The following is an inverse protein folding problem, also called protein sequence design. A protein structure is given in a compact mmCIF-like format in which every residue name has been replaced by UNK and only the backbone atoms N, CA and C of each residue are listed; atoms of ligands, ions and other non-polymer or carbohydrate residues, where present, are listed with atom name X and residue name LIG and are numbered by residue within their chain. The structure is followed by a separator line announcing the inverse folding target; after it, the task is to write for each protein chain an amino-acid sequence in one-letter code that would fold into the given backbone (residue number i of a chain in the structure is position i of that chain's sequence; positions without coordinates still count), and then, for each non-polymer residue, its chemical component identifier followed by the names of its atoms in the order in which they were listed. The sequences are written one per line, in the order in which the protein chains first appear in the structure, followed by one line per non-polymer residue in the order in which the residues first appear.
data_IF_567111854932
#
_entry.id   IF_567111854932
#
_cell.length_a   1.000
_cell.length_b   1.000
_cell.length_c   1.000
_cell.angle_alpha   90.00
_cell.angle_beta   90.00
_cell.angle_gamma   90.00
#
_symmetry.space_group_name_H-M   'P 1'
#
loop_
_entity.id
_entity.type
_entity.pdbx_description
1 polymer ?
#
# COMPACT_ATOMS: atom_id res chain seq x y z
N UNK A 1 13.91 3.54 -24.92
CA UNK A 1 12.58 3.54 -24.59
C UNK A 1 12.00 2.03 -24.96
N UNK A 2 11.10 1.37 -24.24
CA UNK A 2 10.53 0.01 -24.38
C UNK A 2 9.60 0.10 -25.99
N UNK A 3 10.14 -0.66 -27.20
CA UNK A 3 8.69 -1.22 -28.21
C UNK A 3 8.03 -1.44 -27.64
N UNK A 4 7.86 -2.13 -26.04
CA UNK A 4 6.87 -3.11 -26.17
C UNK A 4 5.71 -2.78 -25.51
N UNK A 5 5.48 -1.78 -24.86
CA UNK A 5 3.90 -0.91 -24.56
C UNK A 5 3.95 0.43 -25.10
N UNK A 6 2.68 0.31 -25.67
CA UNK A 6 2.34 2.04 -26.34
C UNK A 6 0.93 1.82 -25.82
N UNK A 7 0.61 3.14 -26.41
CA UNK A 7 -0.64 3.94 -26.26
C UNK A 7 -0.93 3.90 -24.38
N UNK A 8 -2.29 3.85 -24.05
CA UNK A 8 -2.37 3.82 -22.29
C UNK A 8 -1.97 3.10 -21.38
N UNK A 9 -1.38 2.12 -21.84
CA UNK A 9 -0.08 1.29 -21.24
C UNK A 9 1.25 1.43 -20.60
N UNK A 10 1.64 1.99 -21.99
CA UNK A 10 2.54 3.07 -21.61
C UNK A 10 2.04 4.50 -20.75
N UNK A 11 1.12 4.91 -20.38
CA UNK A 11 1.23 6.11 -19.97
C UNK A 11 0.85 5.36 -18.81
N UNK A 12 0.16 4.57 -17.88
CA UNK A 12 0.32 3.90 -16.54
C UNK A 12 1.34 3.61 -16.05
N UNK A 13 2.20 2.83 -16.90
CA UNK A 13 3.39 2.09 -16.47
C UNK A 13 4.72 3.27 -16.67
N UNK A 14 4.50 4.34 -16.97
CA UNK A 14 5.23 5.63 -16.95
C UNK A 14 5.22 6.48 -15.97
N UNK A 15 3.53 6.75 -15.71
CA UNK A 15 3.25 7.53 -14.95
C UNK A 15 2.21 7.54 -13.71
N UNK A 16 1.02 6.44 -14.10
CA UNK A 16 0.35 6.35 -13.07
C UNK A 16 1.04 5.22 -11.96
N UNK A 17 2.00 4.25 -12.27
CA UNK A 17 2.40 3.27 -11.40
C UNK A 17 3.31 3.95 -10.45
N UNK A 18 4.37 5.30 -11.01
CA UNK A 18 5.45 5.67 -10.57
C UNK A 18 4.62 6.58 -9.49
N UNK A 19 3.84 7.37 -9.34
CA UNK A 19 3.05 8.07 -8.71
C UNK A 19 2.37 7.74 -7.53
N UNK A 20 1.73 6.44 -7.57
CA UNK A 20 0.96 5.31 -6.43
C UNK A 20 2.44 5.16 -5.98
N UNK A 21 3.57 4.57 -6.42
CA UNK A 21 4.72 4.01 -5.67
C UNK A 21 5.78 5.13 -4.91
N UNK A 22 5.51 6.57 -5.27
CA UNK A 22 5.82 7.60 -4.69
C UNK A 22 4.60 7.71 -3.21
N UNK A 23 3.46 8.13 -3.87
CA UNK A 23 2.71 8.52 -2.46
C UNK A 23 2.43 7.03 -1.26
N UNK A 24 3.18 6.39 -2.57
CA UNK A 24 2.64 4.51 -1.38
C UNK A 24 4.53 5.23 -0.37
N UNK A 25 5.28 4.91 -0.86
CA UNK A 25 6.43 5.04 -0.26
C UNK A 25 6.22 6.48 0.93
N UNK A 26 6.02 7.00 0.52
CA UNK A 26 5.62 8.17 1.58
C UNK A 26 4.67 8.23 2.69
N UNK A 27 3.61 7.33 2.26
CA UNK A 27 2.44 6.61 3.73
C UNK A 27 3.50 5.64 4.64
N UNK A 28 4.11 4.76 3.72
CA UNK A 28 5.01 3.96 4.96
C UNK A 28 6.39 4.63 5.44
N UNK A 29 7.25 5.70 5.13
CA UNK A 29 8.15 6.20 5.84
C UNK A 29 7.10 7.33 6.58
N UNK A 30 6.49 7.62 6.28
CA UNK A 30 5.64 9.61 6.97
C UNK A 30 6.60 10.22 6.33
N UNK A 31 5.79 11.76 6.64
CA UNK A 31 6.05 12.82 5.82
C UNK A 31 8.12 13.23 6.29
N UNK A 32 8.29 12.74 7.61
CA UNK A 32 9.25 13.43 8.02
C UNK A 32 10.70 12.37 7.18
N UNK A 33 10.83 11.14 7.39
CA UNK A 33 11.68 10.08 6.56
C UNK A 33 11.82 10.52 5.05
N UNK A 34 10.54 10.28 4.36
CA UNK A 34 10.57 11.07 3.09
C UNK A 34 11.21 11.72 3.17
N UNK A 35 10.76 13.41 3.40
CA UNK A 35 11.29 14.32 3.05
C UNK A 35 12.41 14.21 3.22
N UNK A 36 13.31 14.45 4.51
CA UNK A 36 14.62 13.51 4.61
C UNK A 36 15.44 12.58 3.59
N UNK A 37 14.57 11.85 3.30
CA UNK A 37 15.09 10.72 2.18
C UNK A 37 15.39 11.34 0.58
N UNK A 38 14.39 12.34 0.20
CA UNK A 38 14.17 12.87 -1.03
C UNK A 38 15.02 14.03 -1.08
N UNK A 39 15.30 14.49 0.26
CA UNK A 39 16.04 15.86 0.12
C UNK A 39 17.51 15.13 -0.26
N UNK A 40 17.94 13.92 0.43
CA UNK A 40 19.59 13.44 0.05
C UNK A 40 19.27 12.81 -1.33
N UNK A 41 17.90 12.24 -2.26
CA UNK A 41 18.42 12.19 -3.20
C UNK A 41 18.72 13.54 -4.01
N UNK A 42 17.71 14.66 -3.92
CA UNK A 42 17.81 16.13 -4.56
C UNK A 42 19.59 16.72 -4.17
N UNK A 43 20.15 16.83 -3.46
CA UNK A 43 21.07 17.13 -3.02
C UNK A 43 22.56 16.14 -4.14
N UNK A 44 22.01 14.97 -4.00
CA UNK A 44 23.03 14.25 -4.95
C UNK A 44 22.80 14.43 -6.83
N UNK A 45 21.50 14.39 -6.89
CA UNK A 45 21.25 14.48 -7.96
C UNK A 45 21.13 15.62 -8.90
N UNK A 46 21.06 16.94 -8.50
CA UNK A 46 20.88 18.44 -8.62
C UNK A 46 21.42 18.52 -9.97
N UNK A 47 21.22 19.04 -10.96
CA UNK A 47 21.72 19.36 -11.59
C UNK A 47 22.20 17.79 -12.83
N UNK A 48 22.18 16.84 -12.80
CA UNK A 48 22.41 15.35 -13.55
C UNK A 48 21.26 14.89 -14.29
N UNK A 49 21.59 13.78 -14.60
CA UNK A 49 20.48 12.62 -15.35
C UNK A 49 20.79 11.41 -14.41
N UNK A 50 19.56 11.18 -13.14
CA UNK A 50 19.78 10.06 -12.64
C UNK A 50 18.59 9.06 -13.24
N UNK A 51 19.32 8.08 -13.18
CA UNK A 51 17.96 6.64 -13.54
C UNK A 51 17.21 6.53 -12.41
N UNK A 52 16.69 5.12 -12.67
CA UNK A 52 15.80 4.91 -11.81
C UNK A 52 16.29 4.40 -10.23
N UNK A 53 17.66 3.82 -10.91
CA UNK A 53 18.31 2.93 -9.37
C UNK A 53 18.60 4.19 -8.40
N UNK A 54 19.13 5.29 -9.26
CA UNK A 54 19.85 6.34 -8.56
C UNK A 54 18.30 7.12 -7.30
N UNK A 55 17.46 7.32 -7.31
CA UNK A 55 16.29 7.49 -7.01
C UNK A 55 16.26 6.22 -5.77
N UNK A 56 16.32 4.94 -6.00
CA UNK A 56 15.90 4.17 -5.18
C UNK A 56 17.11 3.64 -4.58
N UNK A 57 18.14 3.86 -4.79
CA UNK A 57 19.44 3.90 -3.98
C UNK A 57 19.63 5.13 -3.08
N UNK A 58 19.21 6.40 -3.36
CA UNK A 58 19.05 7.77 -2.52
C UNK A 58 17.94 7.77 -1.21
N UNK A 59 16.82 6.48 -1.41
CA UNK A 59 15.57 6.67 -0.87
C UNK A 59 16.23 5.82 0.33
N UNK A 60 17.01 4.51 -0.29
CA UNK A 60 17.27 3.73 0.61
C UNK A 60 18.18 4.63 1.85
N UNK A 61 19.41 5.06 1.30
CA UNK A 61 20.12 5.83 1.96
C UNK A 61 19.59 6.83 2.36
N UNK A 62 19.14 7.89 2.43
CA UNK A 62 18.54 9.01 3.06
C UNK A 62 17.31 8.30 4.19
N UNK A 63 16.60 7.56 4.06
CA UNK A 63 15.79 6.93 5.14
C UNK A 63 16.48 6.16 5.95
N UNK A 64 17.58 5.68 5.66
CA UNK A 64 18.04 4.51 6.51
C UNK A 64 17.43 3.60 6.81
N UNK A 65 16.84 2.65 5.60
CA UNK A 65 15.85 1.30 5.99
C UNK A 65 16.32 0.92 4.51
N UNK A 66 16.05 -0.71 4.80
CA UNK A 66 15.74 -1.18 3.74
C UNK A 66 14.73 -1.30 2.77
N UNK A 67 14.78 -0.82 1.47
CA UNK A 67 13.42 -0.24 0.80
C UNK A 67 13.34 -1.49 -0.21
N UNK A 68 14.29 -2.01 -0.48
CA UNK A 68 14.84 -3.45 -1.90
C UNK A 68 13.23 -4.22 -1.81
N UNK A 69 12.53 -4.22 -0.89
CA UNK A 69 11.69 -5.53 -1.35
C UNK A 69 10.71 -4.54 -1.67
N UNK A 70 10.09 -3.32 -1.48
CA UNK A 70 9.24 -2.24 -1.86
C UNK A 70 9.28 -2.02 -3.65
N UNK A 71 11.18 -1.60 -3.99
CA UNK A 71 11.23 -1.13 -5.12
C UNK A 71 11.05 -2.49 -5.88
N UNK A 72 11.35 -3.58 -5.24
CA UNK A 72 11.13 -4.90 -5.97
C UNK A 72 9.28 -5.45 -6.57
N UNK A 73 8.70 -4.79 -5.07
CA UNK A 73 7.32 -5.25 -5.47
C UNK A 73 6.43 -4.23 -6.36
N UNK A 74 7.12 -3.05 -6.46
CA UNK A 74 6.21 -1.93 -7.49
C UNK A 74 7.03 -1.96 -8.75
N UNK A 75 8.34 -2.01 -9.18
CA UNK A 75 8.88 -1.87 -10.36
C UNK A 75 9.07 -3.25 -11.08
N UNK A 76 9.28 -4.52 -9.86
CA UNK A 76 9.76 -5.98 -10.83
C UNK A 76 9.06 -6.65 -10.84
N UNK A 77 7.77 -6.60 -10.39
CA UNK A 77 6.60 -7.43 -10.40
C UNK A 77 5.96 -7.02 -11.50
N UNK A 78 4.70 -8.05 -11.86
CA UNK A 78 3.73 -7.69 -12.73
C UNK A 78 2.18 -7.57 -11.78
N UNK A 79 2.78 -7.46 -10.55
CA UNK A 79 1.49 -6.97 -9.15
C UNK A 79 0.40 -5.69 -9.82
N UNK A 80 -0.83 -6.45 -9.28
CA UNK A 80 -2.13 -4.97 -9.54
C UNK A 80 -2.67 -5.29 -8.03
N UNK A 81 -3.27 -3.87 -8.23
CA UNK A 81 -4.08 -3.55 -6.55
C UNK A 81 -5.69 -4.92 -6.71
N UNK A 82 -5.32 -5.43 -5.66
CA UNK A 82 -6.37 -6.52 -5.51
C UNK A 82 -6.51 -6.90 -4.52
N UNK A 83 -7.24 -6.30 -3.33
CA UNK A 83 -7.29 -7.30 -1.52
C UNK A 83 -8.94 -7.43 -1.59
N UNK A 84 -9.08 -8.95 -0.85
CA UNK A 84 -9.58 -9.45 -0.27
C UNK A 84 -9.58 -9.70 0.95
N UNK A 85 -10.84 -9.38 1.61
CA UNK A 85 -11.18 -10.04 2.82
C UNK A 85 -12.02 -11.20 2.95
N UNK A 86 -10.92 -12.11 3.12
CA UNK A 86 -11.40 -14.03 3.08
C UNK A 86 -11.98 -14.52 4.77
N UNK A 87 -11.81 -13.78 5.97
CA UNK A 87 -12.42 -13.59 7.10
C UNK A 87 -12.43 -12.94 8.18
N UNK A 88 -13.83 -12.78 8.48
CA UNK A 88 -13.60 -11.62 9.62
C UNK A 88 -14.64 -12.37 10.29
N UNK A 89 -13.97 -12.14 12.12
CA UNK A 89 -14.17 -12.87 12.98
C UNK A 89 -14.17 -11.92 14.35
N UNK A 90 -14.92 -11.58 15.33
CA UNK A 90 -14.93 -10.79 16.60
C UNK A 90 -15.34 -11.76 17.87
N UNK A 91 -14.32 -11.84 18.23
CA UNK A 91 -14.42 -12.81 19.63
C UNK A 91 -13.73 -12.24 20.82
N UNK A 92 -14.74 -11.49 22.07
CA UNK A 92 -14.51 -10.14 22.66
C UNK A 92 -14.42 -9.30 22.33
N UNK A 93 -13.49 -8.54 22.82
CA UNK A 93 -12.71 -7.31 22.80
C UNK A 93 -11.64 -7.20 21.41
N UNK A 94 -12.03 -8.56 20.19
CA UNK A 94 -10.73 -8.40 19.44
C UNK A 94 -11.64 -8.79 18.46
N UNK A 95 -11.48 -8.13 17.20
CA UNK A 95 -11.69 -8.59 15.91
C UNK A 95 -10.37 -9.03 14.97
N UNK A 96 -10.44 -9.75 14.23
CA UNK A 96 -9.50 -10.71 13.10
C UNK A 96 -10.52 -10.69 11.80
N UNK A 97 -9.45 -9.83 11.14
CA UNK A 97 -10.14 -9.97 9.52
C UNK A 97 -8.92 -10.38 8.97
N UNK A 98 -8.82 -11.51 7.76
CA UNK A 98 -7.72 -11.85 6.99
C UNK A 98 -7.69 -11.36 5.54
N UNK A 99 -6.76 -10.57 5.51
CA UNK A 99 -6.56 -10.06 3.88
C UNK A 99 -6.28 -11.06 2.75
N UNK A 100 -6.23 -11.33 1.99
CA UNK A 100 -5.73 -11.63 1.16
C UNK A 100 -4.82 -10.36 0.45
N UNK A 101 -3.91 -10.48 -0.49
CA UNK A 101 -3.45 -9.38 -1.72
C UNK A 101 -3.45 -10.41 -2.73
N UNK A 102 -4.48 -10.16 -2.88
CA UNK A 102 -4.81 -11.37 -4.27
C UNK A 102 -3.76 -10.37 -5.31
N UNK A 103 -3.76 -9.75 -5.81
CA UNK A 103 -3.13 -8.74 -6.78
C UNK A 103 -1.46 -8.76 -6.68
N UNK A 104 -0.78 -8.29 -5.18
CA UNK A 104 0.43 -8.65 -4.47
C UNK A 104 0.89 -7.26 -4.86
N UNK A 105 0.37 -5.89 -5.45
CA UNK A 105 0.95 -4.81 -4.92
C UNK A 105 0.75 -4.43 -3.19
N UNK A 106 2.26 -3.96 -2.77
CA UNK A 106 2.33 -3.43 -1.24
C UNK A 106 1.53 -1.82 -1.37
N UNK A 107 0.45 -1.88 -1.00
CA UNK A 107 -0.60 -0.59 -1.08
C UNK A 107 -0.63 -0.19 0.74
N UNK A 108 -0.98 1.19 0.86
CA UNK A 108 -1.72 1.41 1.96
C UNK A 108 -3.16 0.89 1.78
N UNK A 109 -4.40 0.72 2.57
CA UNK A 109 -5.39 0.84 2.74
C UNK A 109 -5.91 0.97 4.16
N UNK A 110 -6.95 1.51 4.26
CA UNK A 110 -8.19 1.83 5.42
C UNK A 110 -8.99 0.51 5.56
N UNK A 111 -9.13 0.11 7.02
CA UNK A 111 -9.97 -0.77 7.40
C UNK A 111 -11.28 0.01 8.09
N UNK A 112 -12.33 0.04 7.39
CA UNK A 112 -13.60 0.99 7.62
C UNK A 112 -14.62 -0.09 8.48
N UNK A 113 -14.33 0.01 9.68
CA UNK A 113 -15.29 -0.96 10.36
C UNK A 113 -16.61 -0.09 10.29
N UNK A 114 -17.66 -0.41 10.47
CA UNK A 114 -19.34 -0.04 10.45
C UNK A 114 -19.80 -0.80 12.10
N UNK A 115 -20.21 -0.27 13.07
CA UNK A 115 -20.59 -0.83 13.92
C UNK A 115 -22.09 -0.80 14.20
N UNK A 116 -22.62 -1.78 15.00
CA UNK A 116 -24.34 -2.07 15.12
C UNK A 116 -24.90 -0.30 15.87
N UNK A 117 -24.18 0.09 16.41
CA UNK A 117 -24.48 1.40 16.90
C UNK A 117 -24.62 2.77 15.52
N UNK A 118 -24.52 2.50 14.89
CA UNK A 118 -24.40 3.20 13.44
C UNK A 118 -22.79 4.04 13.54
N UNK A 119 -22.27 4.20 14.64
CA UNK A 119 -20.42 4.60 14.51
C UNK A 119 -19.91 4.11 13.55
N UNK A 120 -18.90 4.38 12.86
CA UNK A 120 -17.69 4.04 12.03
C UNK A 120 -16.31 4.61 12.86
N UNK A 121 -15.29 3.78 12.26
CA UNK A 121 -14.07 4.15 12.74
C UNK A 121 -13.15 3.47 11.87
N UNK A 122 -12.08 3.94 10.89
CA UNK A 122 -11.27 3.95 10.04
C UNK A 122 -9.68 3.47 10.94
N UNK A 123 -9.28 2.46 10.19
CA UNK A 123 -7.95 1.97 10.90
C UNK A 123 -7.08 1.83 9.90
N UNK A 124 -5.80 3.18 9.74
CA UNK A 124 -4.84 2.65 8.58
C UNK A 124 -3.65 1.68 8.76
N UNK A 125 -3.42 1.33 7.27
CA UNK A 125 -2.21 0.26 7.21
C UNK A 125 -1.63 0.41 6.41
N UNK A 126 -0.10 0.95 6.56
CA UNK A 126 0.71 1.31 5.42
C UNK A 126 1.31 0.10 4.87
N UNK A 127 1.93 0.11 3.74
CA UNK A 127 2.58 -0.79 3.04
C UNK A 127 3.17 -1.56 3.57
N UNK A 128 3.83 -1.56 5.00
CA UNK A 128 5.10 -2.27 5.76
C UNK A 128 4.05 -2.91 6.38
N UNK A 129 2.85 -3.54 6.42
CA UNK A 129 1.80 -4.53 6.48
C UNK A 129 2.39 -6.06 5.74
N UNK A 130 2.83 -5.71 3.84
CA UNK A 130 3.15 -6.33 3.12
C UNK A 130 4.54 -6.85 3.25
N UNK A 131 4.83 -6.36 4.21
CA UNK A 131 7.01 -6.53 3.94
C UNK A 131 7.26 -7.82 4.63
N UNK A 132 6.50 -8.36 5.40
CA UNK A 132 7.17 -10.10 5.80
C UNK A 132 6.14 -11.01 5.14
N UNK A 133 5.02 -10.79 4.42
CA UNK A 133 4.16 -11.84 3.50
C UNK A 133 3.48 -11.00 2.32
N UNK A 134 3.67 -11.01 2.06
CA UNK A 134 3.02 -10.03 0.10
C UNK A 134 1.24 -10.26 0.30
N UNK A 135 1.41 -11.65 0.59
CA UNK A 135 0.06 -12.15 -0.51
C UNK A 135 -0.91 -12.32 1.11
N UNK A 136 -0.64 -11.95 2.39
CA UNK A 136 -1.41 -12.17 2.87
C UNK A 136 -1.08 -11.39 4.64
N UNK A 137 -2.46 -10.64 5.50
CA UNK A 137 -2.20 -10.40 6.33
C UNK A 137 -3.30 -10.51 7.18
N UNK A 138 -3.39 -10.62 8.70
CA UNK A 138 -3.82 -11.01 10.02
C UNK A 138 -3.98 -9.76 10.45
N UNK A 139 -4.96 -8.76 9.87
CA UNK A 139 -5.78 -7.35 11.25
C UNK A 139 -6.03 -8.00 12.10
N UNK A 140 -5.48 -7.60 13.35
CA UNK A 140 -6.07 -8.16 14.71
C UNK A 140 -6.53 -6.47 15.32
N UNK A 141 -7.61 -6.17 15.71
CA UNK A 141 -8.17 -4.57 16.20
C UNK A 141 -8.89 -4.92 17.20
N UNK A 142 -7.79 -4.62 18.33
CA UNK A 142 -9.23 -4.41 20.27
C UNK A 142 -10.13 -3.01 19.03
N UNK A 143 -11.22 -3.69 19.96
CA UNK A 143 -12.54 -2.62 19.86
C UNK A 143 -13.48 -3.18 20.65
N UNK A 144 -14.45 -1.88 20.89
CA UNK A 144 -15.07 -2.07 22.07
C UNK A 144 -16.62 -2.59 22.42
N UNK A 145 -16.40 -2.54 20.74
CA UNK A 145 -18.64 -2.18 20.16
C UNK A 145 -18.58 -3.96 19.17
N UNK A 146 -19.92 -4.28 18.86
CA UNK A 146 -19.98 -5.07 18.15
C UNK A 146 -20.24 -4.68 16.93
N UNK A 147 -19.07 -5.01 15.65
CA UNK A 147 -18.89 -5.02 14.89
C UNK A 147 -20.08 -5.49 13.77
N UNK A 148 -20.47 -4.49 12.96
CA UNK A 148 -21.71 -4.94 11.63
C UNK A 148 -21.25 -5.51 10.40
N UNK A 149 -19.67 -4.87 9.59
CA UNK A 149 -19.32 -5.06 8.94
C UNK A 149 -17.88 -4.24 8.66
N UNK A 150 -17.22 -5.00 8.14
CA UNK A 150 -15.64 -4.70 7.44
C UNK A 150 -15.28 -4.21 6.19
N UNK A 151 -15.12 -3.28 5.82
CA UNK A 151 -14.74 -2.91 4.35
C UNK A 151 -13.15 -1.89 4.03
N UNK A 152 -12.56 -3.05 3.40
CA UNK A 152 -11.15 -2.36 3.04
C UNK A 152 -11.52 -1.23 1.84
N UNK A 153 -10.97 -0.39 1.95
CA UNK A 153 -10.90 1.48 1.65
C UNK A 153 -9.24 1.83 0.87
N UNK A 154 -9.37 1.47 0.09
CA UNK A 154 -7.89 2.27 -0.70
C UNK A 154 -7.69 3.19 -1.09
N UNK A 155 -9.13 4.34 -0.82
CA UNK A 155 -8.78 5.57 -1.75
C UNK A 155 -8.48 5.62 -2.72
N UNK A 156 -7.31 6.01 -2.94
CA UNK A 156 -6.14 6.44 -4.36
C UNK A 156 -6.10 4.98 -5.03
N UNK A 157 -5.98 4.57 -4.53
CA UNK A 157 -5.24 2.75 -4.84
C UNK A 157 -6.39 2.09 -4.65
N UNK A 158 -7.09 2.09 -6.84
CA UNK A 158 -7.98 1.55 -6.95
C UNK A 158 -8.29 0.11 -6.84
N UNK A 159 -8.90 -0.77 -6.37
CA UNK A 159 -8.93 -2.42 -6.45
C UNK A 159 -9.85 -2.86 -7.82
N UNK A 160 -9.08 -4.06 -8.27
CA UNK A 160 -10.00 -4.47 -9.16
C UNK A 160 -11.25 -5.00 -9.10
N UNK A 161 -11.32 -5.65 -7.66
CA UNK A 161 -11.98 -6.72 -7.41
C UNK A 161 -13.40 -6.12 -6.43
N UNK A 162 -13.37 -5.05 -6.41
CA UNK A 162 -14.19 -3.88 -4.83
C UNK A 162 -15.28 -4.68 -4.42
N UNK A 163 -16.20 -5.52 -4.83
CA UNK A 163 -16.98 -6.65 -4.82
C UNK A 163 -16.41 -7.10 -3.64
N UNK A 164 -15.34 -8.18 -3.28
CA UNK A 164 -14.80 -8.87 -2.56
C UNK A 164 -13.99 -7.85 -1.31
N UNK A 165 -14.39 -6.81 -1.25
CA UNK A 165 -13.35 -6.06 0.29
C UNK A 165 -14.35 -5.77 1.20
N UNK A 166 -15.66 -6.12 0.96
CA UNK A 166 -16.74 -5.79 2.33
C UNK A 166 -17.12 -7.51 2.73
N UNK A 167 -16.97 -7.29 4.32
CA UNK A 167 -17.54 -8.48 4.60
C UNK A 167 -18.09 -8.02 5.87
N UNK A 168 -19.63 -8.77 6.13
CA UNK A 168 -20.78 -8.11 7.44
C UNK A 168 -20.02 -9.68 8.34
N UNK A 169 -20.18 -9.21 9.68
CA UNK A 169 -20.16 -10.13 10.78
C UNK A 169 -21.44 -10.79 11.22
#
# INVERSE_FOLDING_TARGET
MSTQVSGAGYGNNSYVKASLSYLALKDYLGDDLFKKALLHYMDNWNGKHPVPWDYFNSMNTGSGKNLNWFFQNWFYTNNYIDLKITGASQLNDLLTVNVDNVGGFAIPFDAVLNYEDGSVEKLHFSPGLWEKNEKHADLTVPIKKKVKSVTLDGDLFMDYTPDNNTRKL
#
